data_IF_458879962542
#
_entry.id   IF_458879962542
#
_cell.length_a   1.000
_cell.length_b   1.000
_cell.length_c   1.000
_cell.angle_alpha   90.00
_cell.angle_beta   90.00
_cell.angle_gamma   90.00
#
_symmetry.space_group_name_H-M   'P 1'
#
loop_
_entity.id
_entity.type
_entity.pdbx_description
1 polymer ?
#
# COMPACT_ATOMS: atom_id res chain seq x y z
N UNK A 1 -4.07 -10.36 85.03
CA UNK A 1 -3.54 -11.32 86.06
C UNK A 1 -4.11 -12.71 85.87
N UNK A 2 -3.22 -13.85 85.47
CA UNK A 2 -3.78 -14.80 85.83
C UNK A 2 -4.66 -16.04 84.91
N UNK A 3 -4.93 -16.31 83.44
CA UNK A 3 -3.80 -17.98 83.34
C UNK A 3 -5.24 -19.29 83.78
N UNK A 4 -4.97 -20.10 82.92
CA UNK A 4 -5.25 -21.71 82.40
C UNK A 4 -6.64 -21.52 82.27
N UNK A 5 -7.50 -22.68 81.96
CA UNK A 5 -6.90 -23.84 81.53
C UNK A 5 -8.01 -25.18 81.54
N UNK A 6 -8.50 -25.82 80.49
CA UNK A 6 -8.89 -26.92 80.61
C UNK A 6 -8.97 -28.01 78.93
N UNK A 7 -8.52 -29.13 79.18
CA UNK A 7 -8.58 -29.69 77.90
C UNK A 7 -8.87 -31.46 78.05
N UNK A 8 -9.45 -32.31 77.18
CA UNK A 8 -9.97 -31.44 76.02
C UNK A 8 -11.51 -33.04 76.22
N UNK A 9 -11.56 -34.00 76.20
CA UNK A 9 -10.97 -35.75 75.31
C UNK A 9 -12.20 -35.78 73.99
N UNK A 10 -11.99 -37.04 73.73
CA UNK A 10 -12.66 -38.02 73.07
C UNK A 10 -13.06 -38.33 71.49
N UNK A 11 -13.82 -39.49 70.89
CA UNK A 11 -13.75 -39.61 69.43
C UNK A 11 -15.07 -40.26 69.27
N UNK A 12 -16.14 -39.56 67.93
CA UNK A 12 -17.15 -40.47 66.67
C UNK A 12 -16.77 -40.08 65.56
N UNK A 13 -16.33 -40.33 64.48
CA UNK A 13 -17.25 -41.25 63.85
C UNK A 13 -18.43 -41.87 63.70
N UNK A 14 -19.22 -40.96 61.89
CA UNK A 14 -19.63 -41.28 61.34
C UNK A 14 -19.82 -41.24 60.49
N UNK A 15 -20.56 -41.67 59.06
CA UNK A 15 -20.59 -41.53 57.60
C UNK A 15 -21.45 -39.93 57.47
N UNK A 16 -21.21 -39.41 56.44
CA UNK A 16 -22.10 -38.14 55.69
C UNK A 16 -23.02 -39.06 55.18
N UNK A 17 -24.47 -38.34 55.73
CA UNK A 17 -25.58 -38.82 55.24
C UNK A 17 -26.36 -37.62 55.09
N UNK A 18 -27.03 -37.03 53.97
CA UNK A 18 -28.08 -36.10 53.52
C UNK A 18 -28.20 -36.28 52.06
N UNK A 19 -29.94 -36.49 51.92
CA UNK A 19 -30.30 -36.92 50.21
C UNK A 19 -30.67 -35.50 50.39
N UNK A 20 -31.07 -35.16 49.07
CA UNK A 20 -31.96 -33.59 49.28
C UNK A 20 -31.97 -34.14 47.50
N UNK A 21 -33.41 -33.98 47.24
CA UNK A 21 -33.97 -33.89 45.64
C UNK A 21 -33.66 -32.35 45.77
N UNK A 22 -33.26 -32.21 44.67
CA UNK A 22 -33.48 -30.88 44.04
C UNK A 22 -34.09 -30.54 42.83
N UNK A 23 -35.33 -30.09 42.04
CA UNK A 23 -36.12 -29.82 40.95
C UNK A 23 -35.37 -28.57 40.28
N UNK A 24 -34.43 -28.67 39.10
CA UNK A 24 -33.79 -27.89 38.24
C UNK A 24 -34.41 -27.73 36.57
N UNK A 25 -34.99 -27.23 36.17
CA UNK A 25 -34.97 -27.81 34.56
C UNK A 25 -33.47 -27.79 33.88
N UNK A 26 -34.19 -28.52 32.54
CA UNK A 26 -32.53 -29.10 31.78
C UNK A 26 -32.40 -27.46 31.26
N UNK A 27 -31.17 -26.88 31.72
CA UNK A 27 -30.10 -25.80 30.51
C UNK A 27 -29.41 -26.68 29.99
N UNK A 28 -29.38 -26.66 28.50
CA UNK A 28 -28.33 -27.50 27.84
C UNK A 28 -27.27 -26.18 27.90
N UNK A 29 -26.14 -26.70 28.35
CA UNK A 29 -24.55 -25.76 28.22
C UNK A 29 -24.75 -25.16 27.04
N UNK A 30 -24.32 -23.87 27.40
CA UNK A 30 -23.87 -23.32 25.82
C UNK A 30 -22.74 -23.43 25.28
N UNK A 31 -22.59 -24.50 24.23
CA UNK A 31 -21.52 -24.33 23.25
C UNK A 31 -21.41 -23.58 22.72
N UNK A 32 -20.77 -22.26 22.94
CA UNK A 32 -20.97 -21.37 21.85
C UNK A 32 -19.82 -21.84 20.47
N UNK A 33 -20.35 -21.76 19.27
CA UNK A 33 -19.77 -22.72 18.32
C UNK A 33 -19.15 -21.44 18.01
N UNK A 34 -17.71 -21.50 18.12
CA UNK A 34 -16.64 -20.45 17.97
C UNK A 34 -16.61 -20.70 16.05
N UNK A 35 -17.46 -19.36 15.47
CA UNK A 35 -17.19 -19.28 14.24
C UNK A 35 -16.21 -19.19 13.71
N UNK A 36 -15.02 -20.04 13.28
CA UNK A 36 -13.72 -19.84 12.97
C UNK A 36 -13.71 -19.91 11.11
N UNK A 37 -14.38 -18.19 11.15
CA UNK A 37 -14.02 -17.54 10.52
C UNK A 37 -12.67 -18.09 9.35
N UNK A 38 -12.67 -19.04 8.49
CA UNK A 38 -11.82 -19.22 7.94
C UNK A 38 -11.31 -18.13 6.50
N UNK A 39 -10.17 -17.80 7.17
CA UNK A 39 -9.31 -17.02 6.31
C UNK A 39 -8.76 -17.68 5.42
N UNK A 40 -9.33 -18.06 3.68
CA UNK A 40 -8.57 -18.44 3.19
C UNK A 40 -7.78 -17.87 2.15
N UNK A 41 -6.61 -17.87 2.92
CA UNK A 41 -5.53 -17.02 1.98
C UNK A 41 -5.11 -16.75 0.73
N UNK A 42 -6.24 -15.93 -0.07
CA UNK A 42 -5.85 -15.70 -1.52
C UNK A 42 -4.50 -15.43 -1.65
N UNK A 43 -3.60 -16.32 -2.21
CA UNK A 43 -2.75 -16.38 -2.52
C UNK A 43 -2.46 -16.22 -4.00
N UNK A 44 -3.57 -14.79 -4.41
CA UNK A 44 -3.53 -14.21 -5.36
C UNK A 44 -2.27 -14.12 -5.82
N UNK A 45 -1.31 -14.80 -6.55
CA UNK A 45 -0.29 -14.27 -7.48
C UNK A 45 -0.93 -13.09 -8.13
N UNK A 46 0.26 -12.30 -7.82
CA UNK A 46 0.55 -10.71 -8.76
C UNK A 46 0.99 -11.52 -9.93
N UNK A 47 0.40 -11.02 -10.88
CA UNK A 47 0.88 -11.28 -12.98
C UNK A 47 1.84 -10.21 -12.83
N UNK A 48 2.91 -11.58 -13.36
CA UNK A 48 4.35 -11.20 -13.64
C UNK A 48 4.91 -10.93 -14.86
N UNK A 49 4.24 -9.87 -15.12
CA UNK A 49 4.94 -9.48 -16.86
C UNK A 49 5.96 -9.18 -16.92
N UNK A 50 7.04 -9.21 -15.85
CA UNK A 50 8.67 -9.17 -16.12
C UNK A 50 9.13 -10.42 -16.79
N UNK A 51 8.54 -11.79 -16.18
CA UNK A 51 8.71 -13.00 -16.77
C UNK A 51 8.24 -13.09 -17.96
N UNK A 52 7.56 -13.01 -18.73
CA UNK A 52 6.96 -12.90 -20.03
C UNK A 52 7.52 -12.42 -20.64
N UNK A 53 8.06 -10.87 -20.77
CA UNK A 53 8.85 -10.23 -21.64
C UNK A 53 10.21 -10.94 -22.02
N UNK A 54 10.92 -11.36 -20.88
CA UNK A 54 11.71 -11.66 -21.16
C UNK A 54 11.90 -13.20 -22.23
N UNK A 55 11.26 -14.43 -21.89
CA UNK A 55 10.82 -15.64 -21.97
C UNK A 55 10.70 -15.53 -23.88
N UNK A 56 10.44 -14.33 -24.33
CA UNK A 56 10.10 -14.18 -26.01
C UNK A 56 11.12 -13.53 -26.67
N UNK A 57 12.36 -12.69 -25.48
CA UNK A 57 13.19 -11.76 -26.27
C UNK A 57 12.32 -10.83 -26.68
N UNK A 58 10.90 -10.21 -26.87
CA UNK A 58 10.34 -9.03 -27.65
C UNK A 58 10.07 -7.78 -26.12
N UNK A 59 10.73 -7.22 -26.40
CA UNK A 59 11.44 -5.46 -25.40
C UNK A 59 10.19 -4.56 -26.32
N UNK A 60 8.71 -4.48 -25.36
CA UNK A 60 7.80 -3.31 -25.79
C UNK A 60 8.43 -1.98 -25.26
N UNK A 61 7.94 -1.03 -26.56
CA UNK A 61 7.80 0.11 -26.84
C UNK A 61 6.23 0.56 -25.41
N UNK A 62 6.43 2.00 -25.11
CA UNK A 62 5.07 2.43 -24.07
C UNK A 62 3.92 2.47 -25.19
N UNK A 63 3.86 2.22 -26.56
CA UNK A 63 2.94 2.80 -27.60
C UNK A 63 2.42 1.25 -27.53
N UNK A 64 2.93 0.37 -27.41
CA UNK A 64 2.59 -1.53 -27.58
C UNK A 64 1.14 -1.11 -25.92
N UNK A 65 1.35 -0.54 -25.44
CA UNK A 65 0.75 -0.71 -23.84
C UNK A 65 -0.83 0.39 -24.14
N UNK A 66 -2.39 -0.47 -24.01
CA UNK A 66 -3.28 0.86 -24.11
C UNK A 66 -3.56 1.27 -22.97
N UNK A 67 -3.23 0.88 -21.08
CA UNK A 67 -3.32 1.61 -20.26
C UNK A 67 -2.12 2.22 -20.15
N UNK A 68 -2.48 3.69 -20.74
CA UNK A 68 -1.29 4.79 -21.15
C UNK A 68 -2.13 5.75 -19.39
N UNK A 69 -0.72 6.26 -18.65
CA UNK A 69 -1.27 7.00 -17.35
C UNK A 69 -0.58 8.48 -17.32
N UNK A 70 -0.61 9.15 -16.48
CA UNK A 70 0.27 10.39 -15.85
C UNK A 70 0.74 10.08 -14.49
N UNK A 71 1.86 11.15 -14.22
CA UNK A 71 1.72 11.23 -12.41
C UNK A 71 1.71 13.05 -12.49
N UNK A 72 0.85 13.50 -11.59
CA UNK A 72 0.90 15.25 -10.83
C UNK A 72 1.28 15.17 -9.71
N UNK A 73 2.31 16.51 -8.95
CA UNK A 73 2.09 16.98 -8.45
C UNK A 73 2.40 18.95 -8.04
N UNK A 74 2.13 19.65 -7.51
CA UNK A 74 2.14 21.44 -7.81
C UNK A 74 3.05 21.41 -8.69
N UNK A 75 3.91 20.64 -8.95
CA UNK A 75 4.83 21.71 -10.08
C UNK A 75 4.36 21.29 -11.76
N UNK A 76 2.97 20.81 -11.55
CA UNK A 76 2.47 20.53 -13.36
C UNK A 76 1.69 22.04 -12.93
N UNK A 77 1.04 22.95 -12.08
CA UNK A 77 0.53 23.90 -11.80
C UNK A 77 -0.68 23.42 -11.92
N UNK A 78 -2.03 24.76 -12.64
CA UNK A 78 -3.27 23.96 -12.81
C UNK A 78 -3.25 22.88 -13.82
N UNK A 79 -4.09 21.94 -13.75
CA UNK A 79 -4.22 20.94 -15.17
C UNK A 79 -5.62 20.73 -15.27
N UNK A 80 -6.18 21.02 -16.66
CA UNK A 80 -6.85 20.94 -17.32
C UNK A 80 -7.30 19.12 -17.43
N UNK A 81 -7.85 19.05 -16.68
CA UNK A 81 -8.12 17.35 -16.31
C UNK A 81 -9.37 16.27 -17.24
N UNK A 82 -10.35 17.48 -17.88
CA UNK A 82 -11.15 17.14 -19.13
C UNK A 82 -10.05 16.88 -20.64
N UNK A 83 -8.80 17.61 -20.61
CA UNK A 83 -8.41 17.95 -21.69
C UNK A 83 -7.19 16.50 -21.64
N UNK A 84 -7.28 16.20 -20.71
CA UNK A 84 -6.02 15.17 -19.91
C UNK A 84 -6.73 13.67 -20.25
N UNK A 85 -7.85 13.77 -19.40
CA UNK A 85 -9.17 12.64 -20.24
C UNK A 85 -9.48 12.48 -21.75
N UNK A 86 -9.52 13.93 -22.45
CA UNK A 86 -9.45 13.87 -23.52
C UNK A 86 -8.53 13.39 -24.61
N UNK A 87 -7.54 13.49 -24.05
CA UNK A 87 -6.48 12.54 -24.86
C UNK A 87 -6.21 11.10 -24.85
N UNK A 88 -6.77 10.39 -23.95
CA UNK A 88 -6.91 9.39 -23.72
C UNK A 88 -6.41 8.67 -22.17
N UNK A 89 -5.95 9.64 -21.21
CA UNK A 89 -5.56 9.06 -20.10
C UNK A 89 -6.52 8.20 -19.50
N UNK A 90 -5.66 7.17 -19.08
CA UNK A 90 -6.72 5.87 -18.45
C UNK A 90 -6.46 5.79 -16.98
N UNK A 91 -5.45 6.68 -16.92
CA UNK A 91 -5.42 6.91 -15.02
C UNK A 91 -4.16 7.90 -14.70
N UNK A 92 -4.28 8.65 -13.28
CA UNK A 92 -3.51 9.63 -12.82
C UNK A 92 -2.91 9.22 -11.25
N UNK A 93 -1.39 9.54 -11.36
CA UNK A 93 -1.17 9.45 -9.38
C UNK A 93 -0.67 10.93 -9.45
N UNK A 94 -1.53 10.93 -8.13
CA UNK A 94 -1.13 12.45 -7.74
C UNK A 94 -0.75 12.81 -6.19
N UNK A 95 0.45 13.74 -6.48
CA UNK A 95 1.05 13.77 -4.71
C UNK A 95 0.19 14.30 -3.86
N UNK A 96 -0.23 13.77 -3.04
CA UNK A 96 -0.74 14.23 -1.48
C UNK A 96 0.22 14.56 -0.40
N UNK A 97 1.32 13.86 -0.42
CA UNK A 97 1.95 14.40 0.84
C UNK A 97 2.95 13.87 0.89
N UNK A 98 4.09 14.43 1.57
CA UNK A 98 5.48 13.96 1.72
C UNK A 98 5.77 14.72 3.51
N UNK A 99 7.12 13.00 3.85
CA UNK A 99 7.17 13.45 5.04
C UNK A 99 6.38 13.12 6.07
N UNK A 100 6.54 14.08 7.23
CA UNK A 100 5.30 13.99 8.40
C UNK A 100 4.76 15.31 8.57
N UNK A 101 4.89 15.58 7.77
CA UNK A 101 4.08 17.57 7.51
C UNK A 101 3.77 17.93 6.62
N UNK A 102 4.07 17.73 5.47
CA UNK A 102 3.91 18.46 3.92
C UNK A 102 2.47 17.69 3.43
N UNK A 103 1.44 18.54 3.18
CA UNK A 103 0.85 18.22 1.68
C UNK A 103 0.90 18.65 0.61
N UNK A 104 1.13 18.39 -0.55
CA UNK A 104 0.87 18.83 -1.83
C UNK A 104 0.19 20.19 -2.19
N UNK A 105 0.57 21.15 -2.53
CA UNK A 105 -0.71 22.59 -2.58
C UNK A 105 -1.27 22.43 -3.76
N UNK A 106 -1.47 21.55 -4.43
CA UNK A 106 -2.33 21.30 -4.88
C UNK A 106 -3.36 19.79 -5.38
N UNK A 107 -2.84 19.11 -4.34
CA UNK A 107 -3.96 17.96 -4.03
C UNK A 107 -5.12 17.91 -4.08
N UNK A 108 -5.75 18.62 -3.20
CA UNK A 108 -6.79 18.27 -3.43
C UNK A 108 -7.60 18.91 -4.69
N UNK A 109 -6.89 19.72 -5.20
CA UNK A 109 -7.63 20.52 -6.78
C UNK A 109 -7.68 19.46 -7.62
N UNK A 110 -6.04 18.98 -7.75
CA UNK A 110 -6.01 18.12 -8.85
C UNK A 110 -6.85 16.38 -8.32
N UNK A 111 -6.87 15.76 -7.38
CA UNK A 111 -7.94 14.58 -6.56
C UNK A 111 -9.22 15.30 -6.88
N UNK A 112 -10.09 16.12 -6.53
CA UNK A 112 -11.41 16.73 -7.34
C UNK A 112 -11.42 16.54 -8.79
N UNK A 113 -10.80 17.32 -9.36
CA UNK A 113 -10.86 17.37 -10.86
C UNK A 113 -10.60 16.50 -11.73
N UNK A 114 -9.95 15.62 -10.92
CA UNK A 114 -9.54 14.51 -12.04
C UNK A 114 -10.59 13.39 -12.04
N UNK A 115 -11.49 13.63 -10.71
CA UNK A 115 -12.51 12.79 -10.40
C UNK A 115 -13.72 12.96 -11.27
N UNK A 116 -13.92 15.00 -11.29
CA UNK A 116 -15.05 14.80 -12.36
C UNK A 116 -14.86 14.82 -13.61
N UNK A 117 -13.58 14.89 -14.16
CA UNK A 117 -13.33 14.63 -15.64
C UNK A 117 -13.60 13.04 -15.83
N UNK A 118 -13.71 12.36 -14.82
CA UNK A 118 -14.22 10.77 -15.04
C UNK A 118 -12.23 9.71 -15.07
N UNK A 119 -11.12 10.38 -14.51
CA UNK A 119 -10.04 10.03 -14.83
C UNK A 119 -9.82 9.20 -13.71
N UNK A 120 -9.28 7.98 -13.58
CA UNK A 120 -9.34 7.07 -12.24
C UNK A 120 -7.95 7.12 -11.79
N UNK A 121 -7.63 7.99 -9.93
CA UNK A 121 -6.97 8.59 -9.65
C UNK A 121 -6.29 7.90 -8.57
N UNK A 122 -5.15 7.89 -8.47
CA UNK A 122 -4.46 6.93 -7.09
C UNK A 122 -3.70 8.36 -6.65
N UNK A 123 -3.52 8.15 -5.29
CA UNK A 123 -2.91 9.11 -4.38
C UNK A 123 -1.05 8.78 -4.04
N UNK A 124 -0.26 9.07 -4.20
CA UNK A 124 1.22 8.97 -3.88
C UNK A 124 1.49 9.79 -2.83
N UNK A 125 2.35 9.08 -1.86
CA UNK A 125 3.64 9.69 -1.17
C UNK A 125 4.86 9.47 -0.97
N UNK A 126 5.53 10.96 -0.81
CA UNK A 126 7.19 11.03 -1.38
C UNK A 126 7.76 10.89 -0.16
N UNK A 127 8.52 9.27 0.04
CA UNK A 127 9.18 8.94 1.62
C UNK A 127 10.22 9.93 1.91
N UNK A 128 9.98 10.08 3.05
CA UNK A 128 11.85 11.10 4.09
C UNK A 128 12.04 9.94 4.95
N UNK A 129 13.74 9.64 4.77
CA UNK A 129 14.16 8.86 5.95
C UNK A 129 14.94 9.35 7.14
N UNK A 130 13.88 10.98 7.55
CA UNK A 130 14.73 11.69 8.65
C UNK A 130 12.88 11.38 9.41
N UNK A 131 12.21 10.50 9.25
CA UNK A 131 10.87 10.40 9.60
C UNK A 131 10.38 9.02 9.56
N UNK A 132 9.94 8.08 10.84
CA UNK A 132 9.62 6.63 10.64
C UNK A 132 7.95 6.51 9.77
N UNK A 133 8.13 5.36 8.84
CA UNK A 133 6.94 4.68 8.81
C UNK A 133 6.11 4.97 9.07
N UNK A 134 5.66 4.95 10.54
CA UNK A 134 4.74 5.07 11.25
C UNK A 134 3.92 6.66 11.44
N UNK A 135 4.90 7.48 11.31
CA UNK A 135 4.61 9.14 11.52
C UNK A 135 4.11 9.25 9.84
N UNK A 136 4.55 8.78 8.97
CA UNK A 136 4.30 8.79 7.53
C UNK A 136 2.95 8.32 7.07
N UNK A 137 2.96 7.34 7.27
CA UNK A 137 1.60 6.57 7.13
C UNK A 137 0.25 7.38 8.10
N UNK A 138 0.55 7.65 8.84
CA UNK A 138 -0.23 8.86 9.81
C UNK A 138 -0.66 9.84 8.94
N UNK A 139 0.09 10.56 8.49
CA UNK A 139 0.29 11.75 7.70
C UNK A 139 -0.24 11.97 6.61
N UNK A 140 -0.16 10.53 5.84
CA UNK A 140 -0.81 10.31 4.38
C UNK A 140 -2.01 10.00 4.88
N UNK A 141 -2.71 8.99 5.51
CA UNK A 141 -4.06 8.94 6.39
C UNK A 141 -4.51 9.67 6.55
N UNK A 142 -4.08 11.02 7.17
CA UNK A 142 -4.94 12.40 7.34
C UNK A 142 -5.47 13.42 6.64
N UNK A 143 -4.74 13.16 5.66
CA UNK A 143 -4.27 14.00 4.68
C UNK A 143 -5.29 13.23 2.64
N UNK A 144 -5.25 12.05 2.97
CA UNK A 144 -5.82 11.77 1.31
C UNK A 144 -7.39 10.24 2.19
N UNK A 145 -8.36 11.39 1.39
CA UNK A 145 -9.76 10.52 2.00
C UNK A 145 -9.70 9.24 1.19
N UNK A 146 -10.66 8.11 2.11
CA UNK A 146 -10.66 7.21 1.58
C UNK A 146 -12.25 7.36 0.45
N UNK A 147 -11.32 6.80 -0.74
CA UNK A 147 -12.83 6.72 -1.81
C UNK A 147 -12.53 5.42 -2.80
N UNK A 148 -13.73 4.86 -2.88
CA UNK A 148 -13.59 2.86 -3.03
C UNK A 148 -12.97 3.16 -4.79
N UNK A 149 -13.22 4.46 -5.09
CA UNK A 149 -12.81 4.29 -6.59
C UNK A 149 -11.63 4.62 -6.71
N UNK A 150 -11.16 5.22 -6.24
CA UNK A 150 -9.48 5.60 -6.47
C UNK A 150 -8.73 4.42 -6.54
N UNK A 151 -7.90 4.58 -7.08
CA UNK A 151 -6.84 3.42 -7.12
C UNK A 151 -5.60 3.26 -6.31
N UNK A 152 -5.33 2.27 -6.02
CA UNK A 152 -4.46 1.94 -4.65
C UNK A 152 -3.31 2.93 -4.34
N UNK A 153 -3.57 3.22 -3.03
CA UNK A 153 -2.61 4.29 -2.88
C UNK A 153 -0.63 3.87 -2.95
N UNK A 154 0.22 4.75 -3.50
CA UNK A 154 2.13 4.37 -3.51
C UNK A 154 2.27 5.13 -2.67
N UNK A 155 3.33 4.14 -2.09
CA UNK A 155 4.42 4.60 -1.44
C UNK A 155 5.72 4.67 -2.60
N UNK A 156 6.08 6.25 -2.63
CA UNK A 156 7.42 6.53 -2.98
C UNK A 156 8.42 6.33 -2.62
N UNK A 157 9.56 5.47 -3.26
CA UNK A 157 10.59 5.32 -2.68
C UNK A 157 11.51 5.50 -3.90
N UNK A 158 12.33 7.23 -3.18
CA UNK A 158 13.49 7.47 -4.43
C UNK A 158 14.58 8.45 -3.49
N UNK A 159 15.96 8.48 -3.23
CA UNK A 159 16.73 9.27 -2.53
C UNK A 159 16.19 10.68 -2.37
N UNK A 160 16.16 11.00 -1.57
CA UNK A 160 15.63 12.95 -1.39
C UNK A 160 16.85 13.32 -1.65
N UNK A 161 17.40 13.32 -2.92
CA UNK A 161 18.68 13.97 -3.15
C UNK A 161 18.36 15.65 -3.10
N UNK A 162 17.19 16.28 -3.58
CA UNK A 162 17.34 17.71 -3.95
C UNK A 162 16.55 18.46 -2.30
N UNK A 163 16.31 17.29 -1.14
CA UNK A 163 15.62 18.00 -0.28
C UNK A 163 16.75 18.72 0.82
N UNK A 164 16.50 19.94 1.45
CA UNK A 164 17.54 20.56 2.29
C UNK A 164 18.10 19.98 3.44
N UNK A 165 16.87 19.72 4.22
CA UNK A 165 16.33 19.08 5.34
C UNK A 165 16.63 17.84 5.88
N UNK A 166 16.70 16.72 5.12
CA UNK A 166 16.73 15.61 4.55
C UNK A 166 17.54 14.53 3.92
N UNK A 167 18.89 14.35 4.72
CA UNK A 167 19.79 13.79 3.60
C UNK A 167 20.23 11.98 3.82
N UNK A 168 19.25 11.72 4.80
CA UNK A 168 19.81 10.63 5.62
C UNK A 168 19.44 9.42 4.21
N UNK A 169 20.50 8.43 4.43
CA UNK A 169 20.37 7.33 3.63
C UNK A 169 20.61 5.94 4.03
N UNK A 170 19.61 5.58 5.37
CA UNK A 170 19.87 4.26 6.08
C UNK A 170 20.51 3.38 5.12
N UNK A 171 20.12 2.03 6.38
CA UNK A 171 20.70 1.14 5.47
C UNK A 171 19.69 -0.17 4.79
N UNK A 172 19.97 -0.98 4.12
CA UNK A 172 19.09 -2.12 3.56
C UNK A 172 17.90 -2.40 4.71
N UNK A 173 17.78 -2.31 5.74
CA UNK A 173 17.44 -3.42 7.07
C UNK A 173 15.88 -2.35 7.75
N UNK A 174 16.57 -1.12 7.37
CA UNK A 174 16.18 0.08 8.35
C UNK A 174 15.16 0.12 6.94
N UNK A 175 15.32 0.76 5.77
CA UNK A 175 14.62 1.13 5.07
C UNK A 175 13.75 -0.33 4.68
N UNK A 176 13.74 -1.24 4.87
CA UNK A 176 12.85 -2.03 4.35
C UNK A 176 11.51 -2.04 5.58
N UNK A 177 12.41 -2.11 6.88
CA UNK A 177 11.89 -2.62 8.16
C UNK A 177 10.21 -0.92 8.52
N UNK A 178 11.04 0.05 7.97
CA UNK A 178 9.64 1.69 8.13
C UNK A 178 9.04 1.44 7.08
N UNK A 179 9.23 1.17 5.60
CA UNK A 179 8.47 0.84 4.44
C UNK A 179 7.07 -0.14 4.94
N UNK A 180 7.81 -1.30 5.60
CA UNK A 180 6.56 -1.94 5.71
C UNK A 180 5.91 -1.65 6.64
N UNK A 181 6.59 -0.99 7.58
CA UNK A 181 5.60 -0.51 8.39
C UNK A 181 4.59 0.50 8.14
N UNK A 182 4.74 1.55 6.78
CA UNK A 182 4.01 2.15 6.24
C UNK A 182 2.64 1.71 5.69
N UNK A 183 3.60 0.88 4.41
CA UNK A 183 2.57 -0.37 3.80
C UNK A 183 1.53 -0.53 4.53
N UNK A 184 1.64 -1.71 5.78
CA UNK A 184 1.07 -2.30 6.42
C UNK A 184 -0.20 -1.61 6.95
N UNK A 185 0.07 -0.18 7.51
CA UNK A 185 -0.77 0.92 8.14
C UNK A 185 -1.69 1.43 6.69
N UNK A 186 -1.45 2.29 5.85
CA UNK A 186 -1.88 2.42 4.29
C UNK A 186 -2.74 1.31 4.14
N UNK A 187 -2.54 -0.04 3.95
CA UNK A 187 -3.10 -1.00 3.26
C UNK A 187 -4.47 -1.54 4.85
N UNK A 188 -4.60 -1.31 5.63
CA UNK A 188 -5.31 -1.22 6.79
C UNK A 188 -6.49 -0.47 6.91
N UNK A 189 -6.00 0.71 6.15
CA UNK A 189 -6.84 1.78 6.19
C UNK A 189 -7.77 2.31 4.83
N UNK A 190 -7.17 2.01 3.69
CA UNK A 190 -7.72 2.15 2.44
C UNK A 190 -8.64 0.68 2.19
N UNK A 191 -7.93 -0.74 2.87
CA UNK A 191 -8.52 -2.00 2.08
C UNK A 191 -7.76 -2.15 0.64
N UNK A 192 -6.71 -1.69 0.15
CA UNK A 192 -6.54 -2.17 -1.02
C UNK A 192 -4.86 -1.74 -0.59
N UNK A 193 -4.18 -2.54 -1.36
CA UNK A 193 -2.60 -3.04 -1.05
C UNK A 193 -1.88 -2.22 -2.06
N UNK A 194 -1.01 -0.95 -0.91
CA UNK A 194 -0.11 -0.28 -2.11
C UNK A 194 0.74 -0.54 -2.71
N UNK A 195 0.96 0.04 -3.66
CA UNK A 195 1.97 0.12 -5.27
C UNK A 195 3.13 0.95 -4.61
N UNK A 196 4.35 0.59 -4.69
CA UNK A 196 5.84 0.85 -3.86
C UNK A 196 6.23 1.14 -5.75
N UNK A 197 6.58 2.79 -5.61
CA UNK A 197 7.33 3.35 -6.87
C UNK A 197 8.68 3.66 -6.45
N UNK A 198 9.61 3.23 -7.22
CA UNK A 198 10.88 3.62 -7.12
C UNK A 198 12.04 3.76 -8.07
N UNK A 199 12.58 4.83 -8.16
CA UNK A 199 13.92 4.74 -8.54
C UNK A 199 14.94 3.86 -9.15
N UNK A 200 15.90 3.56 -10.26
CA UNK A 200 16.64 2.65 -10.72
C UNK A 200 17.86 2.64 -9.34
N UNK A 201 18.21 3.33 -9.36
CA UNK A 201 18.89 3.54 -8.21
C UNK A 201 18.80 2.74 -6.52
N UNK A 202 17.84 3.69 -6.27
CA UNK A 202 17.08 3.02 -4.85
C UNK A 202 16.68 1.92 -5.22
N UNK A 203 16.11 1.38 -5.93
CA UNK A 203 15.65 -0.18 -6.37
C UNK A 203 16.79 -0.92 -6.13
N UNK A 204 17.85 -0.54 -6.91
CA UNK A 204 18.91 -1.61 -6.83
C UNK A 204 20.05 -1.54 -5.48
N UNK A 205 19.95 -0.25 -4.94
CA UNK A 205 20.42 -0.17 -3.50
C UNK A 205 19.75 -0.76 -2.19
N UNK A 206 18.31 -0.71 -2.46
CA UNK A 206 17.42 -1.17 -1.12
C UNK A 206 16.71 -2.26 -1.30
N UNK A 207 15.99 -2.10 -2.48
CA UNK A 207 14.78 -2.92 -2.85
C UNK A 207 14.74 -4.47 -3.75
N UNK A 208 16.07 -4.97 -4.21
CA UNK A 208 16.14 -5.99 -5.06
C UNK A 208 15.69 -7.30 -4.31
N UNK A 209 14.55 -8.01 -4.46
CA UNK A 209 13.54 -8.98 -3.99
C UNK A 209 12.93 -8.84 -2.73
N UNK A 210 12.82 -7.74 -2.10
CA UNK A 210 12.00 -6.77 -1.00
C UNK A 210 10.11 -7.01 -1.80
N UNK A 211 9.55 -7.21 -1.05
CA UNK A 211 8.20 -6.84 -1.15
C UNK A 211 7.67 -7.80 -2.14
N UNK A 212 7.60 -9.11 -2.46
CA UNK A 212 7.26 -9.43 -3.77
C UNK A 212 5.74 -9.90 -3.53
N UNK A 213 5.18 -9.65 -2.92
CA UNK A 213 3.59 -9.42 -2.68
C UNK A 213 3.07 -7.95 -3.05
N UNK A 214 3.41 -6.70 -3.86
CA UNK A 214 3.66 -5.70 -4.10
C UNK A 214 3.54 -5.38 -5.63
N UNK A 215 2.79 -4.70 -6.39
CA UNK A 215 2.97 -3.93 -7.58
C UNK A 215 4.17 -2.90 -7.48
N UNK A 216 5.28 -3.65 -8.20
CA UNK A 216 6.04 -2.04 -8.27
C UNK A 216 5.72 -1.02 -9.56
N UNK A 217 5.80 -0.09 -9.35
CA UNK A 217 5.73 1.25 -10.40
C UNK A 217 7.43 1.81 -10.77
N UNK A 218 7.68 1.08 -11.66
CA UNK A 218 9.64 1.57 -11.88
C UNK A 218 9.90 2.71 -12.61
N UNK A 219 10.43 3.90 -12.22
CA UNK A 219 10.95 4.34 -13.15
C UNK A 219 11.99 4.02 -14.21
N UNK A 220 12.29 4.77 -15.54
CA UNK A 220 12.88 4.15 -16.54
C UNK A 220 13.00 4.93 -17.58
N UNK A 221 13.68 6.19 -17.73
CA UNK A 221 13.58 6.42 -18.60
C UNK A 221 14.42 6.67 -19.85
N UNK A 222 15.21 5.75 -19.58
CA UNK A 222 16.53 5.53 -20.11
C UNK A 222 16.65 3.71 -21.01
N UNK A 223 15.36 3.34 -21.39
CA UNK A 223 15.32 2.02 -22.07
C UNK A 223 13.91 1.24 -20.70
N UNK A 224 13.77 0.12 -21.37
CA UNK A 224 12.63 -0.80 -20.85
C UNK A 224 13.34 -1.43 -19.32
N UNK A 225 11.96 -1.40 -18.25
CA UNK A 225 12.82 -1.56 -16.94
C UNK A 225 13.15 -3.04 -16.96
N UNK A 226 12.96 -4.14 -17.61
CA UNK A 226 13.75 -5.32 -17.63
C UNK A 226 15.31 -5.28 -18.27
N UNK A 227 15.60 -4.03 -18.58
CA UNK A 227 17.07 -3.87 -19.11
C UNK A 227 17.72 -2.84 -17.82
N UNK A 228 17.43 -2.61 -17.25
CA UNK A 228 17.74 -1.34 -15.71
C UNK A 228 17.74 -2.06 -14.54
N UNK A 229 16.67 -2.99 -14.75
CA UNK A 229 16.31 -3.33 -13.15
C UNK A 229 16.89 -4.84 -13.09
N UNK A 230 17.20 -5.46 -11.61
CA UNK A 230 17.14 -6.92 -11.64
C UNK A 230 16.63 -7.86 -12.60
N UNK A 231 16.54 -8.64 -12.62
CA UNK A 231 15.94 -9.58 -13.51
C UNK A 231 14.85 -10.28 -13.40
N UNK A 232 15.17 -10.94 -11.73
CA UNK A 232 13.79 -10.96 -10.57
C UNK A 232 12.76 -10.16 -10.14
N UNK A 233 13.03 -8.72 -10.19
CA UNK A 233 11.94 -7.65 -10.28
C UNK A 233 10.94 -7.78 -11.07
N UNK A 234 9.65 -7.92 -10.54
CA UNK A 234 7.98 -8.07 -10.74
C UNK A 234 7.30 -6.41 -10.43
N UNK A 235 7.09 -5.97 -12.28
CA UNK A 235 6.54 -4.44 -11.81
C UNK A 235 5.60 -4.60 -12.75
N UNK A 236 4.25 -3.77 -12.14
CA UNK A 236 3.12 -3.92 -13.21
C UNK A 236 3.29 -2.25 -14.10
N UNK A 237 3.77 -1.31 -13.69
CA UNK A 237 3.69 -0.03 -14.21
C UNK A 237 4.97 0.62 -14.64
N UNK A 238 5.33 1.66 -15.71
CA UNK A 238 6.60 2.01 -16.03
C UNK A 238 6.56 3.45 -16.41
N UNK A 239 7.37 4.66 -15.45
CA UNK A 239 7.35 5.78 -15.86
C UNK A 239 8.52 5.54 -16.88
N UNK A 240 8.12 6.23 -18.31
CA UNK A 240 9.10 5.77 -19.18
C UNK A 240 9.48 7.33 -19.81
N UNK A 241 8.68 8.02 -19.31
CA UNK A 241 9.19 9.59 -19.09
C UNK A 241 9.15 10.90 -18.89
N UNK A 242 10.16 11.57 -18.06
CA UNK A 242 9.37 12.86 -17.22
C UNK A 242 9.53 13.76 -18.01
N UNK A 243 9.55 14.25 -19.35
CA UNK A 243 9.70 15.19 -20.02
C UNK A 243 8.70 15.14 -20.86
N UNK A 244 7.25 14.36 -21.06
CA UNK A 244 6.20 13.85 -22.01
C UNK A 244 5.07 15.56 -22.38
N UNK A 245 4.00 15.07 -22.97
CA UNK A 245 3.32 16.18 -23.49
C UNK A 245 2.48 15.60 -23.17
N UNK A 246 1.24 16.24 -22.54
CA UNK A 246 -0.42 15.75 -22.47
C UNK A 246 -1.08 16.86 -22.75
N UNK A 247 -2.39 16.86 -23.19
CA UNK A 247 -3.09 17.91 -23.64
C UNK A 247 -3.87 18.40 -22.22
N UNK A 248 -3.61 19.89 -21.43
CA UNK A 248 -4.32 20.05 -20.44
C UNK A 248 -3.10 19.63 -19.15
N UNK A 249 -2.24 19.97 -19.44
CA UNK A 249 -1.09 19.76 -18.31
C UNK A 249 -0.03 20.85 -18.56
N UNK A 250 0.54 22.00 -18.84
CA UNK A 250 1.40 23.22 -19.16
C UNK A 250 2.92 22.67 -18.46
N UNK A 251 4.05 22.41 -19.89
CA UNK A 251 5.12 22.33 -19.35
C UNK A 251 4.81 20.59 -19.59
N UNK A 252 6.17 19.88 -18.47
CA UNK A 252 6.82 18.49 -18.38
C UNK A 252 6.10 17.89 -17.62
N UNK A 253 5.09 16.82 -18.31
CA UNK A 253 4.37 15.44 -17.40
C UNK A 253 4.91 14.34 -17.43
N UNK A 254 5.16 13.13 -16.44
CA UNK A 254 5.42 12.65 -16.28
C UNK A 254 4.87 10.95 -16.87
N UNK A 255 4.84 10.76 -17.57
CA UNK A 255 4.13 9.91 -18.59
C UNK A 255 4.02 7.90 -18.06
N UNK A 256 3.21 7.69 -18.71
CA UNK A 256 3.34 6.28 -17.12
C UNK A 256 2.58 5.12 -18.01
N UNK A 257 3.13 3.50 -18.12
CA UNK A 257 2.37 2.70 -19.20
C UNK A 257 1.95 1.26 -17.50
N UNK A 258 0.70 1.00 -18.04
CA UNK A 258 0.94 -0.47 -17.00
C UNK A 258 1.11 -1.26 -17.98
N UNK A 259 1.46 -2.37 -17.59
CA UNK A 259 1.81 -3.53 -18.22
C UNK A 259 1.26 -4.87 -18.64
N UNK A 260 0.73 -4.96 -17.87
CA UNK A 260 -0.75 -5.67 -18.12
C UNK A 260 -1.80 -5.53 -18.88
N UNK A 261 -2.67 -6.82 -18.62
CA UNK A 261 -4.16 -6.62 -19.81
C UNK A 261 -5.19 -5.49 -19.05
N UNK A 262 -6.18 -5.16 -19.42
CA UNK A 262 -7.13 -4.71 -19.08
C UNK A 262 -8.12 -5.10 -18.28
N UNK A 263 -7.93 -6.65 -18.18
CA UNK A 263 -9.00 -7.14 -17.11
C UNK A 263 -7.75 -7.33 -15.82
N UNK A 264 -6.31 -7.53 -16.12
CA UNK A 264 -5.57 -7.40 -14.51
C UNK A 264 -5.15 -5.68 -14.07
N UNK A 265 -5.63 -5.31 -14.77
CA UNK A 265 -5.76 -3.70 -14.61
C UNK A 265 -6.73 -3.22 -13.77
N UNK A 266 -7.68 -3.79 -13.87
CA UNK A 266 -9.02 -3.95 -13.73
C UNK A 266 -9.23 -4.48 -12.43
N UNK A 267 -8.21 -5.15 -11.58
CA UNK A 267 -8.15 -6.12 -10.73
C UNK A 267 -6.90 -5.25 -9.65
N UNK A 268 -5.91 -4.79 -10.36
CA UNK A 268 -5.01 -3.72 -9.34
C UNK A 268 -6.00 -2.77 -9.36
N UNK A 269 -6.61 -2.17 -10.05
CA UNK A 269 -7.51 -0.71 -9.93
C UNK A 269 -8.53 -0.85 -8.47
N UNK A 270 -9.25 -1.93 -8.24
CA UNK A 270 -10.32 -2.65 -7.38
C UNK A 270 -9.32 -2.83 -6.13
N UNK A 271 -8.56 -3.60 -6.09
CA UNK A 271 -7.81 -4.44 -4.67
C UNK A 271 -5.97 -4.06 -4.74
N UNK A 272 -5.25 -3.55 -5.55
CA UNK A 272 -4.00 -3.79 -5.53
C UNK A 272 -3.53 -5.06 -5.72
N UNK A 273 -4.02 -6.09 -6.18
CA UNK A 273 -3.75 -7.52 -6.40
C UNK A 273 -3.78 -7.74 -7.92
#
# INVERSE_FOLDING_TARGET
MRSWNVVPPSRAIFRLAAAAAALALGACSSVAGDVEIQRTALTTEIPTVGAASLATGVVTTPDDHPIKGIDVSKFQGTVDWAAVRGSGVSFAFIKATEGGDRVDDRFAENWANARAAGVPRGAYHFYYFCRTGAEQARWFIRNVPIDPQALPPVLDMEWNHLSPSCKRRPDVAEVQREMGVFLRMVEKHYGKRPIIYSSVDFHRDRLVGAFPSHHFWLRSVAGHPSLKYDQTTSFSIWQHTATGRNPGVVGNVDQNVYMGSVESWRRLAATGF
#
